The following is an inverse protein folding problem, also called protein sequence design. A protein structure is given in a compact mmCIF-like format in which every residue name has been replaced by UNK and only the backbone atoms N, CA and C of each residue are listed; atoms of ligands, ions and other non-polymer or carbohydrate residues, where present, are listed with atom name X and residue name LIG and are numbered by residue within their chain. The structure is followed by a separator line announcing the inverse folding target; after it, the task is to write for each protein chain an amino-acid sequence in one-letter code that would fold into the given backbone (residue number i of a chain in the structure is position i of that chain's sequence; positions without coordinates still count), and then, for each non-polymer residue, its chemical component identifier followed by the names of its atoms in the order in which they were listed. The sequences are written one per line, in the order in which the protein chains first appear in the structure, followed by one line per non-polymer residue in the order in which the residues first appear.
data_IF_226002687616
#
_entry.id   IF_226002687616
#
_cell.length_a   1.000
_cell.length_b   1.000
_cell.length_c   1.000
_cell.angle_alpha   90.00
_cell.angle_beta   90.00
_cell.angle_gamma   90.00
#
_symmetry.space_group_name_H-M   'P 1'
#
loop_
_entity.id
_entity.type
_entity.pdbx_description
1 polymer ?
#
# COMPACT_ATOMS: atom_id res chain seq x y z
N UNK A 1 5.90 25.12 9.17
CA UNK A 1 5.30 24.06 10.79
C UNK A 1 5.77 22.67 10.51
N UNK A 2 7.13 21.96 10.85
CA UNK A 2 7.54 20.64 10.93
C UNK A 2 6.31 19.60 11.64
N UNK A 3 4.92 18.88 10.93
CA UNK A 3 4.46 18.24 11.62
C UNK A 3 5.34 16.78 11.98
N UNK A 4 5.81 16.97 13.03
CA UNK A 4 6.65 16.13 13.90
C UNK A 4 5.32 15.05 13.80
N UNK A 5 5.46 13.84 13.72
CA UNK A 5 4.52 12.65 13.06
C UNK A 5 4.42 11.82 14.80
N UNK A 6 4.10 12.35 15.79
CA UNK A 6 4.20 11.58 16.49
C UNK A 6 2.94 10.52 16.74
N UNK A 7 3.61 9.31 16.45
CA UNK A 7 2.76 7.80 16.47
C UNK A 7 2.07 8.01 17.44
N UNK A 8 0.76 8.35 17.63
CA UNK A 8 -0.94 8.10 18.23
C UNK A 8 -1.03 6.91 18.87
N UNK A 9 -0.90 6.36 17.93
CA UNK A 9 -1.27 4.57 17.43
C UNK A 9 -0.71 3.45 15.83
N UNK A 10 -0.63 2.50 16.22
CA UNK A 10 -0.23 1.97 14.85
C UNK A 10 -1.28 0.17 15.03
N UNK A 11 -1.19 -0.13 13.89
CA UNK A 11 -1.83 -1.20 13.57
C UNK A 11 -1.39 -2.34 12.59
N UNK A 12 -1.43 -3.89 13.19
CA UNK A 12 -1.02 -4.61 12.19
C UNK A 12 -2.67 -5.44 11.61
N UNK A 13 -3.98 -5.12 12.12
CA UNK A 13 -4.37 -5.30 11.18
C UNK A 13 -6.06 -6.43 12.44
N UNK A 14 -4.74 -6.69 13.44
CA UNK A 14 -5.23 -7.55 14.64
C UNK A 14 -5.46 -6.89 15.89
N UNK A 15 -4.53 -6.15 16.17
CA UNK A 15 -4.67 -5.00 17.13
C UNK A 15 -3.80 -3.91 16.94
N UNK A 16 -4.48 -2.99 17.66
CA UNK A 16 -4.18 -1.65 17.60
C UNK A 16 -3.22 -1.09 18.89
N UNK A 17 -2.31 -0.41 18.70
CA UNK A 17 -1.06 -0.24 19.69
C UNK A 17 -1.44 1.09 20.06
N UNK A 18 -1.41 1.72 21.40
CA UNK A 18 -0.99 3.23 21.48
C UNK A 18 0.45 3.52 21.45
N UNK A 19 0.32 4.68 21.88
CA UNK A 19 1.62 5.48 22.00
C UNK A 19 3.35 4.67 23.03
N UNK A 20 2.35 4.09 23.79
CA UNK A 20 3.35 3.61 24.74
C UNK A 20 3.22 1.95 24.71
N UNK A 21 3.42 1.26 23.30
CA UNK A 21 3.15 0.37 22.79
C UNK A 21 2.62 -1.06 23.64
N UNK A 22 1.52 -0.44 23.87
CA UNK A 22 0.45 -1.28 25.00
C UNK A 22 -0.76 -1.44 23.81
N UNK A 23 -1.60 -2.55 23.84
CA UNK A 23 -2.72 -2.76 23.01
C UNK A 23 -3.47 -1.68 23.58
N UNK A 24 -4.26 -0.85 22.68
CA UNK A 24 -5.50 0.03 23.51
C UNK A 24 -6.29 -0.55 24.02
N UNK A 25 -6.77 0.38 24.29
CA UNK A 25 -8.30 -0.50 25.10
C UNK A 25 -9.17 -0.82 23.80
N UNK A 26 -10.09 -1.97 24.30
CA UNK A 26 -10.74 -2.55 23.39
C UNK A 26 -9.64 -2.87 21.83
N UNK A 27 -8.74 -2.78 22.10
CA UNK A 27 -7.89 -2.95 20.52
C UNK A 27 -7.44 -4.03 19.88
N UNK A 28 -7.88 -5.01 20.79
CA UNK A 28 -7.78 -6.28 20.45
C UNK A 28 -8.66 -7.37 19.23
N UNK A 29 -8.42 -8.11 18.51
CA UNK A 29 -8.90 -8.96 17.74
C UNK A 29 -9.71 -8.42 17.17
N UNK A 30 -9.43 -7.21 16.26
CA UNK A 30 -10.13 -6.72 15.11
C UNK A 30 -10.65 -7.93 14.17
N UNK A 31 -11.16 -7.54 12.94
CA UNK A 31 -11.45 -8.24 12.06
C UNK A 31 -10.48 -8.50 10.58
N UNK A 32 -9.42 -7.55 10.79
CA UNK A 32 -8.34 -7.36 9.96
C UNK A 32 -6.86 -8.68 9.97
N UNK A 33 -6.93 -9.53 9.52
CA UNK A 33 -6.62 -10.82 9.46
C UNK A 33 -5.09 -11.21 9.84
N UNK A 34 -5.02 -11.80 10.61
CA UNK A 34 -3.47 -11.94 11.29
C UNK A 34 -2.74 -13.02 10.39
N UNK A 35 -3.20 -13.39 9.31
CA UNK A 35 -2.79 -14.45 8.39
C UNK A 35 -2.03 -13.77 7.14
N UNK A 36 -1.08 -12.42 7.94
CA UNK A 36 -0.01 -11.68 7.04
C UNK A 36 -0.30 -11.46 5.80
N UNK A 37 -1.78 -10.71 5.67
CA UNK A 37 -2.14 -9.78 4.35
C UNK A 37 -0.88 -8.67 4.04
N UNK A 38 -1.16 -8.32 2.72
CA UNK A 38 0.29 -7.60 2.47
C UNK A 38 -0.37 -6.25 2.83
N UNK A 39 -1.33 -5.66 3.26
CA UNK A 39 -1.50 -4.15 3.10
C UNK A 39 -2.94 -4.04 3.94
N UNK A 40 -3.09 -4.59 5.26
CA UNK A 40 -4.31 -5.09 6.01
C UNK A 40 -5.36 -3.90 5.96
N UNK A 41 -4.49 -2.82 6.75
CA UNK A 41 -4.86 -1.85 7.73
C UNK A 41 -4.56 -0.16 6.96
N UNK A 42 -5.30 0.72 7.04
CA UNK A 42 -5.37 2.06 7.04
C UNK A 42 -6.12 2.81 8.11
N UNK A 43 -5.01 3.58 8.41
CA UNK A 43 -5.35 4.43 9.61
C UNK A 43 -5.87 5.72 9.17
N UNK A 44 -6.67 6.65 9.04
CA UNK A 44 -7.10 7.69 9.00
C UNK A 44 -7.83 8.99 10.08
N UNK A 45 -7.13 10.83 10.21
CA UNK A 45 -7.57 10.70 11.13
C UNK A 45 -9.19 11.32 10.74
N UNK A 46 -9.98 11.67 11.79
CA UNK A 46 -11.38 12.45 11.07
C UNK A 46 -11.62 13.09 10.95
N UNK A 47 -11.03 13.65 9.62
CA UNK A 47 -11.44 15.33 8.86
C UNK A 47 -12.26 16.37 10.00
N UNK A 48 -11.38 17.37 10.35
CA UNK A 48 -12.07 18.27 11.71
C UNK A 48 -11.29 17.86 12.72
N UNK A 49 -11.42 16.60 13.48
CA UNK A 49 -11.71 16.04 14.93
C UNK A 49 -10.07 15.94 15.25
N UNK A 50 -9.74 16.70 16.57
CA UNK A 50 -8.61 16.70 17.08
C UNK A 50 -8.16 14.60 17.83
N UNK A 51 -8.92 14.49 17.98
CA UNK A 51 -8.77 13.28 18.80
C UNK A 51 -9.36 11.99 18.37
N UNK A 52 -10.20 11.38 17.07
CA UNK A 52 -10.69 11.12 16.58
C UNK A 52 -9.93 10.27 15.35
N UNK A 53 -9.78 8.86 15.18
CA UNK A 53 -9.29 8.27 14.01
C UNK A 53 -10.05 7.32 13.83
N UNK A 54 -10.22 6.77 12.62
CA UNK A 54 -10.89 5.82 11.69
C UNK A 54 -9.74 4.47 11.78
N UNK A 55 -9.88 3.04 12.07
CA UNK A 55 -9.03 1.96 11.74
C UNK A 55 -9.67 1.30 10.50
N UNK A 56 -9.23 1.80 9.41
CA UNK A 56 -10.29 0.64 8.35
C UNK A 56 -9.24 -0.66 8.15
N UNK A 57 -9.93 -1.84 8.13
CA UNK A 57 -9.17 -3.05 7.80
C UNK A 57 -9.97 -3.64 6.92
N UNK A 58 -8.98 -4.74 6.28
CA UNK A 58 -9.42 -5.62 5.12
C UNK A 58 -9.26 -7.02 5.55
N UNK A 59 -9.86 -8.29 5.14
CA UNK A 59 -9.41 -9.63 5.66
C UNK A 59 -8.61 -10.26 4.89
N UNK A 60 -7.94 -11.52 4.73
CA UNK A 60 -6.92 -12.46 4.08
C UNK A 60 -7.83 -13.44 3.14
N UNK A 61 -7.10 -13.46 2.13
CA UNK A 61 -7.67 -14.58 1.53
C UNK A 61 -7.56 -15.91 1.34
N UNK A 62 -6.21 -16.40 2.61
CA UNK A 62 -6.14 -17.44 3.19
C UNK A 62 -6.64 -17.28 4.77
N UNK A 63 -7.47 -16.72 5.39
CA UNK A 63 -8.23 -16.33 6.79
C UNK A 63 -9.22 -16.11 6.36
N UNK A 64 -9.93 -15.19 7.10
CA UNK A 64 -10.92 -15.30 7.34
C UNK A 64 -11.44 -13.51 6.11
N UNK A 65 -12.19 -14.38 5.19
CA UNK A 65 -12.90 -13.24 3.99
C UNK A 65 -13.88 -12.64 5.25
N UNK A 66 -13.21 -11.33 5.92
CA UNK A 66 -13.94 -10.52 6.80
C UNK A 66 -14.76 -9.08 5.63
N UNK A 67 -13.98 -8.62 4.70
CA UNK A 67 -14.39 -7.50 3.75
C UNK A 67 -13.46 -6.42 4.77
N UNK A 68 -13.77 -5.34 3.99
CA UNK A 68 -13.72 -4.19 4.64
C UNK A 68 -14.82 -3.62 6.08
N UNK A 69 -13.78 -3.29 6.60
CA UNK A 69 -14.55 -3.22 8.58
C UNK A 69 -13.59 -1.63 8.80
N UNK A 70 -14.24 -1.23 9.71
CA UNK A 70 -13.61 -0.25 10.25
C UNK A 70 -14.11 -0.12 11.97
N UNK A 71 -12.85 0.94 12.38
CA UNK A 71 -13.55 0.87 13.82
C UNK A 71 -13.03 2.54 14.11
N UNK A 72 -13.77 2.74 15.40
CA UNK A 72 -13.40 4.47 15.45
C UNK A 72 -13.12 4.51 16.98
N UNK A 73 -11.83 4.95 16.82
CA UNK A 73 -10.69 5.34 17.80
C UNK A 73 -11.18 6.72 18.19
N UNK A 74 -10.82 7.08 19.99
CA UNK A 74 -11.14 8.27 20.20
C UNK A 74 -9.87 8.57 21.44
N UNK A 75 -8.98 9.51 20.85
CA UNK A 75 -7.55 9.28 22.03
C UNK A 75 -7.90 9.77 22.96
N UNK A 76 -8.79 10.55 23.04
CA UNK A 76 -9.18 10.87 24.78
C UNK A 76 -9.46 10.01 26.12
N UNK A 77 -9.84 8.45 25.49
CA UNK A 77 -10.00 7.86 26.37
C UNK A 77 -8.94 7.22 27.00
N UNK A 78 -8.86 6.07 28.16
CA UNK A 78 -8.03 5.89 28.65
C UNK A 78 -6.90 6.07 29.23
N UNK A 79 -7.40 7.57 30.08
CA UNK A 79 -6.31 8.88 30.09
C UNK A 79 -5.59 9.21 29.27
N UNK A 80 -6.12 9.34 28.32
CA UNK A 80 -5.10 10.10 26.80
C UNK A 80 -4.37 9.04 26.51
N UNK A 81 -4.42 7.88 26.04
CA UNK A 81 -3.84 7.02 25.34
C UNK A 81 -4.60 6.21 24.54
N UNK A 82 -6.22 6.33 24.44
CA UNK A 82 -7.10 5.82 23.47
C UNK A 82 -7.72 4.86 23.44
N UNK A 83 -8.81 4.52 23.08
CA UNK A 83 -9.74 3.74 22.85
C UNK A 83 -10.47 2.93 21.70
N UNK A 84 -10.79 2.08 21.41
CA UNK A 84 -11.94 1.86 20.03
C UNK A 84 -13.51 2.47 21.03
N UNK A 85 -14.02 3.50 20.15
CA UNK A 85 -15.26 3.83 20.90
C UNK A 85 -15.94 2.76 20.94
N UNK A 86 -16.90 2.43 22.48
CA UNK A 86 -17.97 1.58 22.90
C UNK A 86 -18.71 1.28 21.38
N UNK A 87 -19.49 0.22 20.96
CA UNK A 87 -20.29 -0.17 20.06
C UNK A 87 -19.68 0.29 18.60
N UNK A 88 -18.32 0.86 18.39
CA UNK A 88 -17.65 0.85 17.23
C UNK A 88 -16.20 0.45 16.74
N UNK A 89 -16.20 -0.45 17.04
CA UNK A 89 -15.68 -2.28 16.50
C UNK A 89 -15.91 -2.64 15.89
N UNK A 90 -15.22 -2.84 14.30
CA UNK A 90 -15.40 -3.95 13.29
C UNK A 90 -16.80 -3.71 12.63
N UNK A 91 -16.87 -2.38 12.04
CA UNK A 91 -18.57 -2.22 11.86
C UNK A 91 -17.92 -2.84 9.95
N UNK A 92 -19.38 -3.73 9.40
CA UNK A 92 -18.83 -3.87 8.25
C UNK A 92 -19.20 -2.84 7.45
N UNK A 93 -18.54 -2.91 6.20
CA UNK A 93 -18.92 -2.18 4.74
C UNK A 93 -19.40 -3.22 3.90
N UNK A 94 -20.56 -3.10 3.90
CA UNK A 94 -21.17 -4.19 2.49
C UNK A 94 -20.90 -4.24 1.62
N UNK A 95 -20.60 -2.97 0.80
CA UNK A 95 -20.41 -3.08 -0.82
C UNK A 95 -18.72 -3.30 -0.58
N UNK A 96 -17.77 -3.42 0.35
CA UNK A 96 -16.31 -3.47 0.66
C UNK A 96 -16.73 -5.40 0.76
N UNK A 97 -17.23 -6.13 1.28
CA UNK A 97 -17.47 -7.18 1.45
C UNK A 97 -16.88 -8.31 1.30
N UNK A 98 -16.09 -8.16 0.38
CA UNK A 98 -15.36 -9.51 -0.47
C UNK A 98 -13.55 -9.03 -0.89
N UNK A 99 -13.62 -7.22 -0.16
CA UNK A 99 -11.95 -6.67 -0.21
C UNK A 99 -11.26 -7.69 1.10
N UNK A 100 -10.28 -7.95 0.03
CA UNK A 100 -9.02 -8.60 0.78
C UNK A 100 -7.57 -8.29 0.64
N UNK A 101 -6.93 -8.63 1.50
CA UNK A 101 -5.53 -8.64 1.28
C UNK A 101 -4.59 -6.62 1.35
N UNK A 102 -5.09 -5.91 0.66
CA UNK A 102 -5.09 -4.79 0.39
C UNK A 102 -6.26 -3.78 0.55
N UNK A 103 -5.84 -2.78 1.04
CA UNK A 103 -6.16 -0.97 1.18
C UNK A 103 -5.50 -0.11 1.30
N UNK A 104 -5.80 0.71 0.05
CA UNK A 104 -4.74 2.01 0.10
C UNK A 104 -5.85 3.21 -0.04
N UNK A 105 -5.62 4.58 0.74
CA UNK A 105 -6.07 5.46 0.58
C UNK A 105 -5.45 7.04 0.04
N UNK A 106 -6.58 7.86 -0.52
CA UNK A 106 -5.80 9.05 -0.99
C UNK A 106 -6.78 10.12 -0.59
N UNK A 107 -5.75 11.42 -0.57
CA UNK A 107 -5.72 12.72 -0.09
C UNK A 107 -7.19 13.20 -1.28
N UNK A 108 -8.47 13.66 -0.79
CA UNK A 108 -9.37 14.18 -1.88
C UNK A 108 -8.45 15.49 -2.24
N UNK A 109 -8.98 15.87 -3.27
CA UNK A 109 -8.83 17.23 -4.19
C UNK A 109 -8.77 18.50 -3.11
N UNK A 110 -9.44 18.28 -2.40
CA UNK A 110 -10.01 19.62 -1.88
C UNK A 110 -9.13 19.97 -0.06
N UNK A 111 -8.46 18.49 -0.37
CA UNK A 111 -7.28 19.11 0.76
C UNK A 111 -7.60 18.56 2.14
N UNK A 112 -8.75 18.53 2.46
CA UNK A 112 -9.34 17.68 3.83
C UNK A 112 -10.09 16.18 3.85
N UNK A 113 -10.66 15.89 3.25
CA UNK A 113 -10.74 14.32 2.94
C UNK A 113 -10.45 13.44 2.18
N UNK A 114 -10.98 12.37 2.58
CA UNK A 114 -10.01 11.35 1.28
C UNK A 114 -11.03 10.74 1.08
N UNK A 115 -10.58 10.04 -0.37
CA UNK A 115 -10.69 8.46 -1.08
C UNK A 115 -10.11 7.37 -0.07
N UNK A 116 -10.91 5.89 0.35
CA UNK A 116 -10.43 4.82 0.67
C UNK A 116 -10.67 3.81 -0.05
N UNK A 117 -9.90 3.16 -0.65
CA UNK A 117 -10.03 2.09 -1.98
C UNK A 117 -9.41 1.20 -2.14
N UNK A 118 -10.56 -0.09 -1.88
CA UNK A 118 -10.31 -1.49 -2.02
C UNK A 118 -10.74 -1.99 -3.37
N UNK A 119 -10.25 -2.92 -3.84
CA UNK A 119 -10.60 -3.64 -5.06
C UNK A 119 -11.65 -5.25 -4.20
N UNK A 120 -12.58 -5.38 -5.28
CA UNK A 120 -13.61 -6.09 -5.04
C UNK A 120 -12.89 -7.34 -6.28
N UNK A 121 -13.65 -8.78 -5.54
CA UNK A 121 -13.42 -9.90 -6.42
C UNK A 121 -14.59 -10.70 -6.99
N UNK A 122 -15.98 -10.49 -6.18
CA UNK A 122 -17.02 -10.24 -7.18
C UNK A 122 -17.54 -9.54 -7.50
N UNK A 123 -17.71 -9.78 -9.11
CA UNK A 123 -18.01 -8.23 -10.33
C UNK A 123 -16.72 -7.60 -10.51
N UNK A 124 -15.52 -8.02 -9.92
CA UNK A 124 -14.53 -7.28 -10.70
C UNK A 124 -14.37 -5.90 -10.98
N UNK A 125 -14.11 -5.12 -9.34
CA UNK A 125 -14.62 -3.69 -9.04
C UNK A 125 -13.31 -2.62 -8.47
N UNK A 126 -13.24 -2.08 -8.93
CA UNK A 126 -12.51 -0.81 -7.26
C UNK A 126 -13.72 -0.29 -7.00
N UNK A 127 -13.66 -0.27 -5.63
CA UNK A 127 -14.84 0.09 -4.84
C UNK A 127 -14.16 1.80 -4.09
N UNK A 128 -14.49 2.39 -4.21
CA UNK A 128 -13.97 3.92 -3.96
C UNK A 128 -15.25 4.71 -2.77
N UNK A 129 -14.39 4.81 -1.45
CA UNK A 129 -15.39 5.06 -0.70
C UNK A 129 -14.98 6.59 -0.21
N UNK A 130 -15.79 7.73 -0.16
CA UNK A 130 -15.33 9.07 0.59
C UNK A 130 -15.16 8.93 2.42
N UNK A 131 -14.11 9.72 2.67
CA UNK A 131 -14.17 9.77 4.28
C UNK A 131 -13.87 11.10 4.70
N UNK A 132 -15.30 11.35 5.40
CA UNK A 132 -15.38 13.00 5.80
C UNK A 132 -15.55 13.18 6.93
N UNK A 133 -15.72 14.62 7.26
CA UNK A 133 -15.86 15.38 8.45
C UNK A 133 -17.13 14.44 9.22
N UNK A 134 -18.12 13.89 8.44
CA UNK A 134 -19.20 13.26 9.22
C UNK A 134 -18.78 11.20 9.38
N UNK A 135 -17.79 10.75 8.71
CA UNK A 135 -17.31 9.44 8.54
C UNK A 135 -17.16 9.04 7.12
N UNK A 136 -17.50 7.82 6.99
CA UNK A 136 -17.57 7.20 5.67
C UNK A 136 -18.62 7.28 5.08
N UNK A 137 -18.59 7.84 3.95
CA UNK A 137 -20.17 7.56 2.64
C UNK A 137 -20.01 5.61 2.67
N UNK A 138 -20.81 5.17 3.08
CA UNK A 138 -20.65 3.77 2.54
C UNK A 138 -21.36 3.61 1.32
N UNK A 139 -21.46 4.65 0.25
CA UNK A 139 -22.07 4.06 -0.90
C UNK A 139 -20.65 4.45 -2.02
N UNK A 140 -20.41 3.67 -2.44
CA UNK A 140 -18.76 4.06 -2.93
C UNK A 140 -19.24 4.11 -4.68
N UNK A 141 -18.05 5.08 -5.38
CA UNK A 141 -17.59 4.63 -6.55
C UNK A 141 -17.46 3.70 -7.14
N UNK A 142 -18.39 2.92 -7.87
CA UNK A 142 -17.52 1.61 -8.90
C UNK A 142 -17.15 1.83 -10.05
N UNK A 143 -15.82 1.33 -10.14
CA UNK A 143 -15.04 1.69 -11.52
C UNK A 143 -14.74 0.38 -11.98
N UNK A 144 -14.69 -0.59 -13.25
CA UNK A 144 -14.26 -1.45 -13.32
C UNK A 144 -13.15 -1.79 -13.87
N UNK A 145 -12.64 -2.79 -13.29
CA UNK A 145 -11.29 -3.37 -13.33
C UNK A 145 -10.97 -4.61 -14.46
N UNK A 146 -10.14 -4.66 -14.79
CA UNK A 146 -9.74 -5.92 -15.80
C UNK A 146 -10.28 -7.30 -15.05
N UNK A 147 -10.97 -8.34 -15.44
CA UNK A 147 -11.29 -9.27 -15.29
C UNK A 147 -10.23 -10.18 -14.66
N UNK A 148 -9.95 -10.50 -13.72
CA UNK A 148 -8.52 -11.02 -13.73
C UNK A 148 -9.59 -12.91 -12.97
N UNK A 149 -8.36 -14.02 -13.00
CA UNK A 149 -8.92 -15.19 -12.67
C UNK A 149 -7.92 -15.50 -11.37
N UNK A 150 -7.84 -14.47 -10.80
CA UNK A 150 -7.07 -14.85 -9.25
C UNK A 150 -8.11 -13.82 -8.15
N UNK A 151 -8.10 -14.83 -7.22
CA UNK A 151 -8.76 -14.14 -5.51
C UNK A 151 -8.37 -13.49 -4.81
N UNK A 152 -7.47 -12.99 -5.41
CA UNK A 152 -6.34 -11.87 -4.44
C UNK A 152 -5.44 -11.02 -5.25
N UNK A 153 -4.86 -9.63 -4.90
CA UNK A 153 -4.34 -9.20 -4.81
C UNK A 153 -2.84 -9.34 -4.29
N UNK A 154 -1.82 -9.26 -4.62
CA UNK A 154 -0.23 -9.85 -3.71
C UNK A 154 0.48 -8.93 -3.35
N UNK A 155 0.37 -7.51 -3.50
CA UNK A 155 1.27 -6.48 -2.93
C UNK A 155 0.57 -5.34 -3.08
N UNK A 156 0.71 -4.50 -2.15
CA UNK A 156 0.02 -3.03 -1.72
C UNK A 156 -0.52 -1.92 -3.38
N UNK A 157 -1.56 -1.74 -3.37
CA UNK A 157 -1.96 -0.79 -3.96
C UNK A 157 -1.48 0.94 -3.80
N UNK A 158 -0.83 1.38 -4.92
CA UNK A 158 -0.39 2.86 -4.75
C UNK A 158 -1.12 3.74 -5.65
N UNK A 159 -1.66 5.08 -5.04
CA UNK A 159 -1.43 6.21 -5.69
C UNK A 159 -0.79 7.37 -6.15
N UNK A 160 -0.47 7.76 -7.28
CA UNK A 160 0.78 8.37 -7.56
C UNK A 160 0.26 9.72 -6.71
N UNK A 161 2.06 10.49 -6.41
CA UNK A 161 1.87 11.60 -5.41
C UNK A 161 0.89 12.29 -5.69
N UNK A 162 0.94 12.61 -6.78
CA UNK A 162 -0.18 13.72 -8.25
C UNK A 162 -1.53 13.74 -8.07
N UNK A 163 -2.12 12.15 -7.54
CA UNK A 163 -2.92 11.80 -7.52
C UNK A 163 -3.97 11.41 -8.92
N UNK A 164 -3.23 10.74 -9.64
CA UNK A 164 -3.45 10.98 -11.26
C UNK A 164 -3.43 9.24 -11.60
N UNK A 165 -2.71 8.60 -10.65
CA UNK A 165 -2.78 6.94 -10.97
C UNK A 165 -3.41 6.44 -10.24
N UNK A 166 -3.74 5.10 -10.01
CA UNK A 166 -3.44 4.01 -9.78
C UNK A 166 -3.03 2.66 -10.10
N UNK A 167 -1.97 2.07 -9.16
CA UNK A 167 -1.25 0.88 -9.52
C UNK A 167 -1.86 -0.24 -8.64
N UNK A 168 -2.44 -1.29 -9.49
CA UNK A 168 -3.05 -2.43 -8.63
C UNK A 168 -2.05 -3.93 -9.06
N UNK A 169 -1.28 -4.23 -8.66
CA UNK A 169 -0.77 -5.28 -8.66
C UNK A 169 -1.54 -6.73 -8.30
N UNK A 170 -1.60 -7.83 -9.45
CA UNK A 170 -2.66 -9.07 -9.29
C UNK A 170 -1.81 -9.90 -9.48
N UNK A 171 -1.76 -11.22 -8.72
CA UNK A 171 -1.00 -12.59 -9.24
C UNK A 171 -1.97 -12.50 -10.90
N UNK A 172 -1.05 -13.63 -11.60
CA UNK A 172 -1.64 -14.23 -12.77
C UNK A 172 -1.79 -15.64 -12.51
N UNK A 173 -2.48 -16.57 -12.76
CA UNK A 173 -2.34 -18.23 -13.00
C UNK A 173 -2.46 -18.32 -14.59
N UNK A 174 -1.18 -18.71 -14.91
CA UNK A 174 -1.13 -19.27 -16.50
C UNK A 174 -0.40 -20.84 -15.92
N UNK A 175 -0.61 -21.69 -16.54
CA UNK A 175 -0.66 -22.88 -16.24
C UNK A 175 0.60 -23.62 -16.07
N UNK A 176 1.61 -23.32 -15.94
CA UNK A 176 2.80 -23.41 -15.34
C UNK A 176 3.82 -22.63 -14.24
N UNK A 177 3.37 -21.25 -14.31
CA UNK A 177 4.56 -20.36 -13.50
C UNK A 177 3.11 -18.78 -12.78
N UNK A 178 3.71 -18.54 -11.61
CA UNK A 178 3.41 -17.49 -11.32
C UNK A 178 3.76 -16.45 -11.58
N UNK A 179 3.13 -15.28 -11.86
CA UNK A 179 3.43 -13.71 -12.90
C UNK A 179 2.99 -12.91 -12.00
N UNK A 180 3.63 -11.92 -11.73
CA UNK A 180 2.65 -11.02 -10.86
C UNK A 180 3.00 -9.71 -11.83
N UNK A 181 1.75 -8.74 -12.21
CA UNK A 181 1.43 -7.90 -13.36
C UNK A 181 0.89 -6.82 -12.55
N UNK A 182 0.90 -5.61 -13.09
CA UNK A 182 0.95 -4.41 -12.75
C UNK A 182 -0.06 -3.95 -13.62
N UNK A 183 -1.64 -3.48 -13.20
CA UNK A 183 -2.75 -2.56 -13.76
C UNK A 183 -2.76 -1.30 -13.53
N UNK A 184 -2.25 -0.73 -14.41
CA UNK A 184 -1.77 0.94 -14.31
C UNK A 184 -3.50 1.82 -15.05
N UNK A 185 -4.05 2.03 -13.63
CA UNK A 185 -4.96 3.11 -14.29
C UNK A 185 -5.25 4.76 -13.90
N UNK A 186 -5.88 5.15 -14.65
CA UNK A 186 -6.02 6.66 -14.04
C UNK A 186 -7.24 6.74 -12.98
N UNK A 187 -6.64 7.41 -12.31
CA UNK A 187 -7.22 7.97 -11.20
C UNK A 187 -7.52 9.48 -11.07
N UNK A 188 -8.62 9.70 -10.69
CA UNK A 188 -9.41 11.06 -10.73
C UNK A 188 -9.37 11.06 -9.17
N UNK A 189 -8.56 12.12 -8.65
CA UNK A 189 -8.69 12.53 -6.44
C UNK A 189 -9.64 13.41 -6.57
N UNK A 190 -10.58 13.86 -7.50
CA UNK A 190 -11.55 14.91 -7.27
C UNK A 190 -13.10 13.98 -7.67
N UNK A 191 -13.02 13.38 -8.46
CA UNK A 191 -14.10 12.45 -8.38
C UNK A 191 -14.24 11.22 -7.57
N UNK A 192 -12.94 10.22 -7.43
CA UNK A 192 -12.94 9.23 -7.07
C UNK A 192 -12.76 8.23 -8.01
N UNK A 193 -13.18 8.52 -9.26
CA UNK A 193 -13.50 7.74 -10.42
C UNK A 193 -11.83 6.97 -10.82
N UNK A 194 -12.11 5.49 -11.37
CA UNK A 194 -10.54 4.80 -11.71
C UNK A 194 -10.90 4.06 -13.08
N UNK A 195 -10.01 4.70 -13.98
CA UNK A 195 -10.59 3.96 -15.47
C UNK A 195 -8.72 3.48 -15.98
N UNK A 196 -8.96 2.06 -16.03
CA UNK A 196 -8.15 0.87 -16.35
C UNK A 196 -7.22 1.34 -17.36
N UNK A 197 -6.11 1.79 -17.71
CA UNK A 197 -4.97 1.99 -19.35
C UNK A 197 -4.58 0.79 -19.91
N UNK A 198 -3.75 0.14 -18.98
CA UNK A 198 -2.89 -0.79 -19.73
C UNK A 198 -2.55 -1.83 -18.10
N UNK A 199 -1.65 -2.78 -18.82
CA UNK A 199 -1.19 -3.70 -18.14
C UNK A 199 0.25 -3.96 -18.14
N UNK A 200 1.01 -3.47 -16.82
CA UNK A 200 2.53 -3.65 -17.08
C UNK A 200 2.39 -5.01 -17.16
N UNK A 201 3.44 -6.29 -17.60
CA UNK A 201 3.80 -7.41 -18.29
C UNK A 201 5.15 -7.45 -17.95
N UNK A 202 5.92 -8.19 -17.23
CA UNK A 202 7.14 -8.19 -17.46
C UNK A 202 7.12 -9.86 -18.03
N UNK A 203 8.27 -9.68 -19.21
CA UNK A 203 8.72 -11.13 -19.82
C UNK A 203 8.89 -11.82 -20.00
N UNK A 204 9.08 -12.51 -18.50
CA UNK A 204 10.42 -13.65 -18.03
C UNK A 204 8.89 -14.34 -17.17
N UNK A 205 8.56 -15.19 -17.57
CA UNK A 205 8.26 -16.35 -16.78
C UNK A 205 8.29 -16.81 -15.63
N UNK A 206 7.52 -16.70 -14.77
CA UNK A 206 8.01 -17.02 -12.93
C UNK A 206 8.62 -16.53 -12.10
N UNK A 207 8.66 -14.78 -12.56
CA UNK A 207 9.34 -13.92 -11.96
C UNK A 207 8.27 -12.89 -10.81
N UNK A 208 8.30 -12.97 -9.51
CA UNK A 208 7.46 -12.19 -9.13
C UNK A 208 7.68 -10.53 -8.44
N UNK A 209 6.47 -9.94 -8.36
CA UNK A 209 7.04 -8.43 -7.65
C UNK A 209 7.26 -8.82 -6.44
N UNK A 210 8.05 -8.38 -5.78
CA UNK A 210 8.46 -8.50 -4.44
C UNK A 210 8.01 -6.83 -4.24
N UNK A 211 7.73 -5.56 -4.71
CA UNK A 211 7.33 -4.41 -4.27
C UNK A 211 7.56 -3.38 -5.43
N UNK A 212 6.69 -2.21 -4.79
CA UNK A 212 6.44 -1.16 -5.85
C UNK A 212 6.36 0.18 -5.55
N UNK A 213 7.14 1.16 -5.74
CA UNK A 213 6.52 2.38 -5.24
C UNK A 213 6.92 3.72 -6.09
N UNK A 214 6.00 4.41 -5.89
CA UNK A 214 6.10 5.37 -7.01
C UNK A 214 6.90 6.72 -6.68
N UNK A 215 7.98 7.68 -7.68
CA UNK A 215 8.28 9.32 -7.52
C UNK A 215 7.75 9.89 -6.77
N UNK A 216 8.31 10.76 -5.95
CA UNK A 216 7.28 11.99 -5.71
C UNK A 216 6.90 12.76 -6.46
N UNK A 217 7.54 12.73 -8.18
CA UNK A 217 6.92 13.61 -9.00
C UNK A 217 6.01 13.02 -9.84
N UNK A 218 5.50 11.53 -9.25
CA UNK A 218 4.41 10.47 -10.58
C UNK A 218 5.17 10.11 -11.65
N UNK A 219 6.34 10.59 -12.02
CA UNK A 219 6.70 10.30 -12.93
C UNK A 219 7.67 9.21 -13.19
N UNK A 220 8.19 8.25 -11.87
CA UNK A 220 8.92 7.26 -12.32
C UNK A 220 7.88 6.00 -10.73
N UNK A 221 8.12 4.68 -11.58
CA UNK A 221 8.02 3.58 -10.79
C UNK A 221 8.96 2.79 -10.50
N UNK A 222 9.20 2.58 -9.42
CA UNK A 222 10.58 1.90 -8.84
C UNK A 222 9.54 0.26 -8.79
N UNK A 223 9.83 -0.55 -9.19
CA UNK A 223 9.90 -2.22 -9.01
C UNK A 223 10.72 -3.21 -8.62
N UNK A 224 10.64 -4.15 -7.50
CA UNK A 224 11.64 -5.18 -7.05
C UNK A 224 10.86 -6.19 -7.75
N UNK A 225 12.42 -6.93 -8.54
CA UNK A 225 11.96 -8.27 -8.98
C UNK A 225 12.77 -9.15 -8.55
N UNK A 226 12.62 -10.35 -8.07
CA UNK A 226 14.12 -11.65 -8.12
C UNK A 226 14.38 -11.50 -9.86
N UNK A 227 15.98 -11.94 -9.55
CA UNK A 227 16.78 -12.19 -10.52
C UNK A 227 17.53 -13.15 -10.53
N UNK A 228 17.96 -14.41 -11.25
CA UNK A 228 18.22 -15.50 -11.62
C UNK A 228 19.85 -15.44 -11.66
N UNK A 229 20.58 -14.54 -10.90
CA UNK A 229 21.96 -14.84 -10.17
C UNK A 229 22.44 -15.52 -9.71
N UNK A 230 23.90 -15.81 -9.59
CA UNK A 230 24.01 -16.95 -9.07
C UNK A 230 25.20 -15.92 -7.77
N UNK A 231 24.89 -15.53 -6.27
CA UNK A 231 23.65 -16.00 -5.87
C UNK A 231 22.51 -15.39 -6.25
N UNK A 232 21.26 -15.64 -5.82
CA UNK A 232 20.08 -15.11 -6.41
C UNK A 232 20.37 -13.74 -5.52
N UNK A 233 20.41 -12.43 -6.38
CA UNK A 233 19.96 -10.93 -6.37
C UNK A 233 18.67 -10.68 -6.68
N UNK A 234 18.17 -9.24 -5.51
CA UNK A 234 17.20 -8.97 -5.87
C UNK A 234 17.64 -7.57 -7.09
N UNK A 235 16.72 -7.09 -7.75
CA UNK A 235 16.74 -5.87 -8.29
C UNK A 235 16.03 -4.77 -8.17
N UNK A 236 16.21 -3.79 -8.37
CA UNK A 236 14.76 -2.32 -8.23
C UNK A 236 15.40 -1.69 -9.51
N UNK A 237 14.40 -1.66 -10.21
CA UNK A 237 14.24 -1.79 -12.09
C UNK A 237 13.58 -0.04 -11.87
N UNK A 238 13.37 0.56 -12.78
CA UNK A 238 12.59 2.06 -12.76
C UNK A 238 12.05 2.01 -13.81
N UNK A 239 11.13 2.41 -14.08
CA UNK A 239 9.80 2.63 -15.48
C UNK A 239 9.86 4.16 -15.17
N UNK A 240 9.46 4.92 -16.64
CA UNK A 240 8.86 5.54 -16.97
C UNK A 240 7.14 5.56 -17.04
N UNK A 241 6.79 6.28 -15.70
CA UNK A 241 5.31 6.85 -15.72
C UNK A 241 4.52 7.22 -16.94
N UNK A 242 5.49 8.13 -17.88
CA UNK A 242 4.70 9.26 -18.26
C UNK A 242 4.83 8.49 -19.92
N UNK A 243 4.75 7.69 -19.85
CA UNK A 243 4.34 6.93 -20.97
C UNK A 243 2.63 6.17 -21.37
N UNK A 244 2.58 6.75 -22.36
CA UNK A 244 1.11 6.32 -22.89
C UNK A 244 0.80 4.60 -22.82
N UNK A 245 1.56 4.00 -23.09
CA UNK A 245 1.20 2.22 -23.11
C UNK A 245 2.20 1.33 -22.85
N UNK A 246 2.02 0.23 -22.60
CA UNK A 246 2.53 -1.20 -21.88
C UNK A 246 3.71 -1.25 -22.36
N UNK A 247 3.66 -1.17 -23.96
CA UNK A 247 5.39 -1.35 -24.65
C UNK A 247 6.34 -0.53 -24.21
N UNK A 248 5.63 0.46 -24.10
CA UNK A 248 6.69 1.81 -23.92
C UNK A 248 7.01 1.80 -22.64
N UNK A 249 6.41 1.80 -21.92
CA UNK A 249 6.46 1.76 -20.00
C UNK A 249 7.42 0.42 -19.51
N UNK A 250 7.21 -0.87 -20.46
CA UNK A 250 8.19 -1.94 -20.39
C UNK A 250 9.45 -1.59 -20.95
N UNK A 251 9.94 -1.25 -22.40
CA UNK A 251 10.85 -0.55 -22.84
C UNK A 251 11.18 0.63 -22.06
N UNK A 252 10.94 1.52 -21.66
CA UNK A 252 11.83 1.96 -20.63
C UNK A 252 12.70 1.55 -19.23
N UNK A 253 12.57 0.54 -19.04
CA UNK A 253 12.63 -0.15 -18.22
C UNK A 253 14.79 -0.36 -17.60
N UNK A 254 15.20 0.41 -16.97
CA UNK A 254 16.43 0.14 -16.00
C UNK A 254 16.91 -0.31 -14.85
N UNK A 255 17.45 -1.35 -14.80
CA UNK A 255 18.20 -1.08 -13.45
C UNK A 255 18.97 -0.16 -12.69
N UNK A 256 18.83 -0.30 -11.31
CA UNK A 256 19.16 0.77 -10.43
C UNK A 256 20.34 0.54 -9.60
N UNK A 257 20.01 -0.98 -8.69
CA UNK A 257 20.29 -1.48 -7.62
C UNK A 257 20.09 -2.81 -7.66
N UNK A 258 21.12 -3.62 -6.85
CA UNK A 258 20.36 -4.87 -6.20
C UNK A 258 20.21 -4.29 -4.92
N UNK A 259 20.07 -5.72 -4.29
CA UNK A 259 19.33 -6.49 -2.74
C UNK A 259 18.55 -5.12 -2.11
N UNK A 260 17.45 -4.95 -2.31
CA UNK A 260 16.83 -4.30 -1.51
C UNK A 260 15.30 -4.18 -1.90
N UNK A 261 13.96 -4.62 -0.93
CA UNK A 261 12.71 -4.51 -0.93
C UNK A 261 12.03 -3.81 0.15
N UNK A 262 10.81 -3.69 0.06
CA UNK A 262 10.18 -2.87 1.03
C UNK A 262 10.25 -1.58 1.44
N UNK A 263 10.12 -1.23 -0.13
CA UNK A 263 10.02 0.13 -0.85
C UNK A 263 8.98 1.17 -0.29
N UNK A 264 9.22 2.26 0.27
CA UNK A 264 8.39 3.07 0.85
C UNK A 264 9.28 4.99 0.74
N UNK A 265 7.72 5.42 0.24
CA UNK A 265 7.98 6.92 -0.42
C UNK A 265 7.82 7.68 0.93
N UNK A 266 8.80 8.43 1.65
CA UNK A 266 8.68 9.23 3.03
C UNK A 266 8.36 10.35 2.62
N UNK A 267 8.11 11.60 4.01
CA UNK A 267 7.98 12.70 3.79
C UNK A 267 8.86 13.54 3.23
N UNK A 268 9.56 13.09 3.69
CA UNK A 268 11.17 14.19 2.49
C UNK A 268 11.40 13.92 1.97
N UNK A 269 10.56 13.24 0.21
CA UNK A 269 10.61 13.05 -0.66
C UNK A 269 11.31 11.88 -1.13
N UNK A 270 12.18 11.16 -0.02
CA UNK A 270 12.85 10.08 -0.57
C UNK A 270 12.24 8.43 -0.74
N UNK A 271 12.87 7.35 -1.30
CA UNK A 271 12.41 6.62 -0.77
C UNK A 271 13.19 5.37 -0.17
N UNK A 272 12.57 5.14 0.92
CA UNK A 272 13.39 3.84 1.89
C UNK A 272 13.10 2.23 1.68
N UNK A 273 14.17 1.67 1.60
CA UNK A 273 14.07 0.01 1.26
C UNK A 273 14.91 -0.66 2.50
N UNK A 274 14.14 -1.79 2.80
CA UNK A 274 15.49 -2.61 3.81
C UNK A 274 16.08 -4.01 2.67
N UNK A 275 17.14 -4.09 3.22
CA UNK A 275 17.33 -5.50 2.45
C UNK A 275 17.44 -6.79 2.50
N UNK A 276 16.73 -7.39 1.60
CA UNK A 276 16.20 -8.76 2.13
C UNK A 276 16.52 -9.85 1.21
N UNK A 277 16.86 -10.97 1.72
CA UNK A 277 17.37 -12.04 0.96
C UNK A 277 15.90 -13.10 1.13
N UNK A 278 15.76 -13.13 -0.33
CA UNK A 278 14.82 -14.10 -0.49
C UNK A 278 14.34 -15.38 -0.21
N UNK A 279 16.00 -15.87 -0.37
CA UNK A 279 16.10 -17.20 -0.08
C UNK A 279 16.38 -17.68 0.93
N UNK A 280 16.67 -16.67 1.61
CA UNK A 280 16.77 -16.94 3.28
C UNK A 280 15.15 -16.62 3.86
N UNK A 281 14.64 -15.92 3.84
CA UNK A 281 13.39 -14.92 4.31
C UNK A 281 14.21 -13.91 5.03
N UNK A 282 15.80 -13.80 4.99
CA UNK A 282 16.02 -13.18 6.25
C UNK A 282 16.37 -11.55 5.70
N UNK A 283 16.27 -10.90 6.47
CA UNK A 283 16.96 -9.17 6.55
C UNK A 283 18.31 -9.42 6.44
N UNK A 284 18.91 -8.75 5.11
CA UNK A 284 20.30 -8.80 5.23
C UNK A 284 20.99 -7.85 6.11
N UNK A 285 20.29 -6.85 6.34
CA UNK A 285 20.64 -5.68 7.05
C UNK A 285 19.79 -5.33 7.90
N UNK A 286 19.33 -6.14 9.42
CA UNK A 286 18.06 -5.62 10.11
C UNK A 286 18.38 -4.10 10.36
N UNK A 287 19.32 -3.83 10.54
CA UNK A 287 19.28 -2.47 11.44
C UNK A 287 19.94 -1.58 10.54
N UNK A 288 19.33 -1.18 9.33
CA UNK A 288 19.57 -0.29 8.15
C UNK A 288 18.48 -0.56 7.17
N UNK A 289 18.98 0.81 6.99
CA UNK A 289 17.82 1.65 5.96
C UNK A 289 18.58 1.82 4.50
N UNK A 290 18.06 1.21 3.26
CA UNK A 290 18.58 1.70 1.68
C UNK A 290 17.83 2.66 1.61
N UNK A 291 18.50 3.80 0.63
CA UNK A 291 17.70 5.28 0.05
C UNK A 291 18.01 5.34 -1.47
N UNK A 292 16.57 5.57 -1.83
CA UNK A 292 16.85 6.23 -3.25
C UNK A 292 16.90 7.78 -2.70
N UNK A 293 18.03 8.94 -3.09
CA UNK A 293 17.76 10.13 -2.47
C UNK A 293 17.00 11.11 -3.23
N UNK A 294 17.23 10.54 -4.39
CA UNK A 294 16.40 11.88 -5.66
C UNK A 294 15.38 10.28 -6.63
N UNK A 295 14.64 10.18 -5.98
CA UNK A 295 13.43 9.50 -7.10
C UNK A 295 12.77 9.68 -8.15
N UNK A 296 13.28 10.91 -8.12
CA UNK A 296 12.30 11.91 -9.47
C UNK A 296 13.76 11.72 -10.54
N UNK A 297 14.48 11.62 -10.19
CA UNK A 297 15.93 11.35 -11.20
C UNK A 297 16.25 10.01 -11.76
N UNK A 298 16.44 9.92 -13.25
CA UNK A 298 16.36 8.84 -14.01
C UNK A 298 17.79 7.58 -13.54
N UNK A 299 17.54 6.65 -13.93
CA UNK A 299 19.42 5.89 -13.67
C UNK A 299 19.46 6.27 -12.46
N UNK A 300 21.00 6.32 -12.64
CA UNK A 300 22.30 6.24 -11.56
C UNK A 300 22.13 7.59 -10.65
N UNK A 301 21.25 8.55 -11.40
CA UNK A 301 21.32 9.77 -10.94
C UNK A 301 20.45 9.89 -9.73
N UNK A 302 19.59 8.46 -9.34
CA UNK A 302 18.14 8.48 -8.31
C UNK A 302 19.61 8.48 -7.11
N UNK A 303 20.80 8.16 -7.30
CA UNK A 303 21.79 8.63 -5.90
C UNK A 303 20.92 7.21 -4.78
N UNK A 304 20.89 6.08 -5.15
CA UNK A 304 20.69 4.83 -4.18
C UNK A 304 21.88 4.54 -3.42
N UNK A 305 21.82 4.46 -2.42
CA UNK A 305 23.00 4.31 -1.02
C UNK A 305 22.15 3.60 -0.02
N UNK A 306 22.87 2.13 -0.68
CA UNK A 306 23.06 0.74 -0.06
C UNK A 306 23.54 1.18 1.82
N UNK A 307 22.49 0.86 2.85
CA UNK A 307 22.50 1.15 4.21
C UNK A 307 23.06 2.39 4.52
N UNK A 308 22.59 3.35 3.71
CA UNK A 308 22.43 4.80 4.34
C UNK A 308 22.83 5.28 5.60
N UNK A 309 21.09 4.36 6.21
CA UNK A 309 20.79 4.69 7.67
C UNK A 309 20.99 3.44 8.98
N UNK A 310 21.30 3.80 9.72
CA UNK A 310 21.67 2.50 11.38
C UNK A 310 20.57 2.72 11.57
N UNK A 311 19.90 2.15 11.99
CA UNK A 311 18.90 1.97 13.06
C UNK A 311 19.02 1.85 14.41
N UNK A 312 19.28 3.16 15.15
CA UNK A 312 19.78 2.88 16.75
C UNK A 312 18.79 2.29 17.56
N UNK A 313 19.16 0.95 18.16
CA UNK A 313 18.01 0.28 19.10
C UNK A 313 17.32 1.64 19.88
N UNK A 314 15.99 1.74 20.17
CA UNK A 314 15.47 2.65 20.93
C UNK A 314 15.32 1.89 22.34
#
# INVERSE_FOLDING_TARGET
MTQTAIYSLYTNGEFIWNKNHQVMLNGAGLSGSGEAPSQPALILKLPGSQTKFYVFTVGSKYGNLNGLHYNVIDLSLDGGLGGIVTGQKDIAILEGSDANEVITGYKHANGKDYWIIVRKFNNDKFAVFKFTSAGIDVNPIFSQTRYITTTAITRPMRCSPDGHLLLCPFATTSSSSNSEDIEICDFNSQTGAITFKYTLKEFSLGVTLKDMEISPDSKLLYCVFPYSDSPPQQHIYQYDLTQSDSLNLLLSKIIISGNAGLMQLAPDGKIYSRSYDYSTGIAMFPDSLSVINKPWVRGSGCDFNLQQYILEAL
#
